data_IF_602425713141
#
_entry.id   IF_602425713141
#
_cell.length_a   1.000
_cell.length_b   1.000
_cell.length_c   1.000
_cell.angle_alpha   90.00
_cell.angle_beta   90.00
_cell.angle_gamma   90.00
#
_symmetry.space_group_name_H-M   'P 1'
#
loop_
_entity.id
_entity.type
_entity.pdbx_description
1 polymer ?
#
# COMPACT_ATOMS: atom_id res chain seq x y z
N UNK A 1 6.70 6.02 13.36
CA UNK A 1 7.24 5.10 11.97
C UNK A 1 7.67 6.04 11.37
N UNK A 2 8.27 6.15 9.75
CA UNK A 2 8.96 6.86 9.04
C UNK A 2 7.92 6.95 8.32
N UNK A 3 7.36 8.46 8.12
CA UNK A 3 6.33 9.14 7.37
C UNK A 3 6.48 8.53 5.61
N UNK A 4 8.04 8.66 5.15
CA UNK A 4 7.80 7.64 3.88
C UNK A 4 8.70 6.33 3.62
N UNK A 5 8.22 5.27 3.36
CA UNK A 5 8.67 4.03 3.12
C UNK A 5 8.87 4.05 1.39
N UNK A 6 10.13 3.14 0.92
CA UNK A 6 9.92 2.39 0.05
C UNK A 6 8.58 1.29 -0.38
N UNK A 7 8.54 0.86 -1.32
CA UNK A 7 7.70 -0.23 -1.78
C UNK A 7 7.37 -0.10 -2.85
N UNK A 8 6.49 -1.36 -3.49
CA UNK A 8 6.03 -1.54 -5.30
C UNK A 8 4.97 -1.89 -5.25
N UNK A 9 4.40 -1.19 -6.20
CA UNK A 9 2.48 -1.76 -5.91
C UNK A 9 2.44 -2.46 -7.51
N UNK A 10 1.60 -3.41 -7.39
CA UNK A 10 0.91 -4.56 -8.00
C UNK A 10 0.14 -3.23 -8.89
N UNK A 11 0.58 -3.18 -10.32
CA UNK A 11 -0.70 -2.30 -11.68
C UNK A 11 -0.45 -3.09 -12.60
N UNK A 12 -1.60 -4.73 -12.42
CA UNK A 12 -2.04 -5.67 -13.34
C UNK A 12 -0.97 -6.34 -13.47
N UNK A 13 -0.82 -7.09 -14.38
CA UNK A 13 0.76 -7.89 -13.94
C UNK A 13 1.93 -7.36 -13.84
N UNK A 14 2.54 -6.41 -14.09
CA UNK A 14 3.55 -5.18 -13.68
C UNK A 14 3.42 -5.05 -11.97
N UNK A 15 4.97 -4.53 -11.71
CA UNK A 15 5.24 -4.33 -10.47
C UNK A 15 5.80 -2.93 -10.63
N UNK A 16 5.35 -1.39 -9.80
CA UNK A 16 6.25 -0.31 -10.28
C UNK A 16 6.35 -0.05 -8.89
N UNK A 17 7.83 0.24 -9.01
CA UNK A 17 9.25 0.66 -7.48
C UNK A 17 8.67 2.53 -7.44
N UNK A 18 8.24 2.61 -6.42
CA UNK A 18 8.03 3.88 -5.45
C UNK A 18 7.84 3.95 -4.11
N UNK A 19 7.71 4.86 -3.48
CA UNK A 19 7.51 5.59 -2.32
C UNK A 19 5.83 5.47 -1.61
N UNK A 20 5.64 4.68 -0.31
CA UNK A 20 4.61 5.04 0.20
C UNK A 20 4.48 6.36 1.30
N UNK A 21 3.94 7.29 1.52
CA UNK A 21 3.93 8.27 2.25
C UNK A 21 2.76 8.40 3.01
N UNK A 22 2.27 8.42 4.56
CA UNK A 22 1.53 8.36 5.02
C UNK A 22 1.63 9.88 5.58
N UNK A 23 0.02 10.25 4.84
CA UNK A 23 0.01 11.64 5.23
C UNK A 23 -1.39 11.80 6.23
N UNK A 24 -1.55 12.79 6.80
CA UNK A 24 -2.94 13.05 7.85
C UNK A 24 -3.71 12.14 7.74
N UNK A 25 -4.23 12.49 6.64
CA UNK A 25 -6.04 12.00 6.45
C UNK A 25 -5.51 10.68 5.13
N UNK A 26 -4.71 10.21 4.57
CA UNK A 26 -4.26 9.65 3.69
C UNK A 26 -3.35 8.68 3.25
N UNK A 27 -3.26 7.58 2.49
CA UNK A 27 -1.67 6.80 1.75
C UNK A 27 -1.79 7.12 0.56
N UNK A 28 -0.29 7.52 0.21
CA UNK A 28 -0.18 8.30 -1.02
C UNK A 28 1.25 7.40 -1.77
N UNK A 29 0.62 6.54 -2.58
CA UNK A 29 1.77 5.70 -3.30
C UNK A 29 2.32 7.03 -4.49
N UNK A 30 3.82 7.17 -4.45
CA UNK A 30 4.60 7.75 -5.75
C UNK A 30 5.30 7.03 -6.35
N UNK A 31 4.82 6.49 -7.72
CA UNK A 31 6.01 5.54 -8.37
C UNK A 31 7.10 6.56 -8.75
N UNK A 32 8.52 6.07 -9.29
CA UNK A 32 9.47 7.06 -9.82
C UNK A 32 9.04 6.87 -10.97
N UNK A 33 9.61 8.28 -11.51
CA UNK A 33 9.56 8.80 -13.42
C UNK A 33 9.78 8.19 -14.09
N UNK A 34 11.12 7.18 -13.64
CA UNK A 34 10.98 6.12 -15.14
C UNK A 34 10.58 4.98 -14.94
N UNK A 35 9.47 4.53 -14.68
CA UNK A 35 8.95 3.38 -14.73
C UNK A 35 7.81 3.98 -15.99
N UNK A 36 7.25 2.62 -16.80
CA UNK A 36 6.50 2.57 -17.65
C UNK A 36 5.03 2.70 -17.23
N UNK A 37 4.75 2.08 -16.14
CA UNK A 37 3.24 3.13 -15.59
C UNK A 37 3.59 4.27 -14.86
N UNK A 38 3.73 5.10 -14.87
CA UNK A 38 3.67 6.75 -13.62
C UNK A 38 2.69 6.50 -13.23
N UNK A 39 2.54 7.26 -12.00
CA UNK A 39 1.65 8.24 -11.38
C UNK A 39 1.18 7.85 -10.07
N UNK A 40 0.17 8.90 -9.20
CA UNK A 40 -0.07 8.69 -7.79
C UNK A 40 -1.15 8.03 -7.52
N UNK A 41 -1.16 7.15 -7.09
CA UNK A 41 -1.92 6.46 -5.67
C UNK A 41 -2.76 7.34 -4.50
N UNK A 42 -3.65 7.67 -4.85
CA UNK A 42 -3.90 8.18 -3.04
C UNK A 42 -5.34 7.52 -2.89
N UNK A 43 -5.42 6.70 -1.45
CA UNK A 43 -6.37 6.18 -0.53
C UNK A 43 -6.30 7.02 0.44
N UNK A 44 -7.41 7.88 0.41
CA UNK A 44 -8.13 7.67 1.90
C UNK A 44 -7.64 7.16 2.85
N UNK A 45 -7.95 7.05 4.01
CA UNK A 45 -7.84 6.23 5.19
C UNK A 45 -9.39 5.76 5.71
N UNK A 46 -10.38 6.74 5.47
CA UNK A 46 -11.65 7.12 5.41
C UNK A 46 -12.36 5.92 4.58
N UNK A 47 -11.86 5.41 3.18
CA UNK A 47 -12.31 4.68 2.27
C UNK A 47 -11.38 3.07 2.23
N UNK A 48 -10.69 3.06 3.42
CA UNK A 48 -9.57 1.75 3.84
C UNK A 48 -10.82 0.62 4.55
N UNK A 49 -11.80 -0.46 4.01
CA UNK A 49 -12.31 -1.10 4.76
C UNK A 49 -11.63 -2.45 5.25
N UNK A 50 -10.17 -2.78 4.88
CA UNK A 50 -9.68 -3.95 4.89
C UNK A 50 -7.87 -3.60 4.68
N UNK A 51 -7.04 -3.85 5.65
CA UNK A 51 -5.52 -4.16 5.61
C UNK A 51 -4.92 -5.16 5.86
N UNK A 52 -4.99 -6.12 4.99
CA UNK A 52 -3.83 -7.46 5.59
C UNK A 52 -2.78 -7.89 4.81
N UNK A 53 -2.27 -9.02 5.33
CA UNK A 53 -0.59 -9.50 4.57
C UNK A 53 -1.03 -10.41 3.74
N UNK A 54 -0.55 -10.44 2.81
CA UNK A 54 -0.42 -11.52 1.24
C UNK A 54 1.05 -11.88 1.15
N UNK A 55 0.82 -13.62 0.59
CA UNK A 55 2.36 -13.58 0.30
C UNK A 55 2.78 -13.47 -1.23
N UNK A 56 3.69 -12.78 -1.50
CA UNK A 56 4.00 -12.81 -3.46
C UNK A 56 4.63 -14.30 -3.70
N UNK A 57 3.98 -14.18 -4.88
CA UNK A 57 4.54 -16.10 -5.60
C UNK A 57 5.01 -17.04 -4.21
N UNK A 58 3.13 -16.91 -3.42
CA UNK A 58 3.02 -18.30 -2.52
C UNK A 58 3.35 -17.79 -1.67
N UNK A 59 4.68 -17.61 -0.88
CA UNK A 59 5.54 -17.73 0.05
C UNK A 59 6.37 -16.47 0.53
N UNK A 60 6.18 -15.44 -0.57
CA UNK A 60 7.51 -14.58 -0.17
C UNK A 60 6.34 -13.46 0.97
N UNK A 61 6.88 -13.18 2.12
CA UNK A 61 5.78 -12.55 3.51
C UNK A 61 5.73 -11.15 3.43
N UNK A 62 6.22 -10.32 2.14
CA UNK A 62 6.64 -8.82 1.68
C UNK A 62 5.36 -8.32 1.50
N UNK A 63 4.20 -8.73 1.13
CA UNK A 63 2.81 -8.48 1.07
C UNK A 63 2.36 -7.90 1.25
N UNK A 64 1.53 -6.56 1.43
CA UNK A 64 0.15 -5.94 2.05
C UNK A 64 -0.62 -4.91 1.04
N UNK A 65 -2.37 -6.38 1.37
CA UNK A 65 -3.32 -5.82 0.53
C UNK A 65 -4.43 -4.48 0.98
N UNK A 66 -4.59 -3.56 0.74
CA UNK A 66 -5.20 -2.80 1.29
C UNK A 66 -6.99 -2.89 0.30
N UNK A 67 -7.64 -2.75 0.70
CA UNK A 67 -9.02 -2.48 0.04
C UNK A 67 -10.17 -1.96 -0.07
N UNK A 68 -10.92 -1.35 -0.56
CA UNK A 68 -11.36 0.15 -0.60
C UNK A 68 -12.59 -0.10 -0.25
N UNK A 69 -13.64 0.65 0.09
CA UNK A 69 -14.76 0.72 -0.04
C UNK A 69 -15.65 0.44 -1.60
N UNK A 70 -15.14 0.99 -2.61
CA UNK A 70 -15.50 0.61 -3.94
C UNK A 70 -15.19 -0.82 -4.55
N UNK A 71 -14.19 -1.72 -3.95
CA UNK A 71 -13.98 -2.71 -3.75
C UNK A 71 -12.38 -2.81 -4.56
N UNK A 72 -11.90 -1.77 -4.56
CA UNK A 72 -10.61 -2.09 -5.23
C UNK A 72 -9.55 -2.68 -4.33
N UNK A 73 -8.32 -2.99 -5.07
CA UNK A 73 -7.45 -3.95 -4.22
C UNK A 73 -6.29 -3.33 -4.50
N UNK A 74 -5.46 -2.70 -3.78
CA UNK A 74 -4.05 -2.42 -3.82
C UNK A 74 -3.00 -3.26 -3.13
N UNK A 75 -2.57 -4.13 -3.95
CA UNK A 75 -1.08 -5.00 -3.50
C UNK A 75 0.02 -4.35 -3.49
N UNK A 76 0.63 -4.37 -2.63
CA UNK A 76 2.26 -3.89 -2.03
C UNK A 76 3.10 -4.38 -1.81
N UNK A 77 4.22 -4.23 -2.00
CA UNK A 77 5.55 -5.03 -1.71
C UNK A 77 5.88 -4.36 -0.40
N UNK A 78 6.33 -4.29 0.14
CA UNK A 78 6.75 -3.97 1.65
C UNK A 78 7.76 -4.00 2.42
N UNK A 79 8.74 -3.77 3.10
CA UNK A 79 8.95 -4.45 4.17
C UNK A 79 8.33 -3.50 5.49
N UNK A 80 8.46 -4.59 6.78
CA UNK A 80 8.06 -4.33 8.14
C UNK A 80 6.38 -4.06 7.80
N UNK A 81 5.83 -5.02 6.81
CA UNK A 81 4.50 -4.91 6.69
C UNK A 81 3.69 -5.29 7.74
N UNK A 82 4.27 -5.90 9.20
CA UNK A 82 3.21 -6.02 10.42
C UNK A 82 2.82 -4.58 10.94
N UNK A 83 4.47 -3.75 11.03
CA UNK A 83 4.22 -2.40 11.76
C UNK A 83 3.57 -1.51 10.73
N UNK A 84 3.30 -1.38 9.27
CA UNK A 84 3.04 -0.94 8.81
C UNK A 84 1.29 -1.12 8.47
N UNK A 85 0.60 -2.56 8.30
CA UNK A 85 -1.06 -2.90 8.41
C UNK A 85 -1.43 -2.52 9.95
N UNK A 86 -0.73 -2.09 10.90
CA UNK A 86 -0.91 -2.17 12.27
C UNK A 86 -1.26 -0.42 12.50
N UNK A 87 -0.18 0.16 11.82
CA UNK A 87 -0.57 1.83 11.55
C UNK A 87 -2.14 1.53 10.86
N UNK A 88 -2.10 1.25 9.41
CA UNK A 88 -3.28 1.37 8.74
C UNK A 88 -4.62 1.13 9.34
N UNK A 89 -4.47 0.27 10.24
CA UNK A 89 -6.03 -0.34 10.49
C UNK A 89 -5.91 0.80 11.95
N UNK A 90 -5.20 1.24 12.60
CA UNK A 90 -5.74 2.33 13.40
C UNK A 90 -5.94 3.63 12.61
N UNK A 91 -5.43 4.09 11.35
CA UNK A 91 -5.48 5.04 10.58
C UNK A 91 -7.14 5.04 10.09
N UNK A 92 -7.90 4.01 9.74
CA UNK A 92 -8.57 3.26 9.03
C UNK A 92 -9.69 2.74 10.12
N UNK A 93 -9.78 2.72 11.43
CA UNK A 93 -10.10 2.82 12.47
C UNK A 93 -10.97 0.95 12.67
N UNK A 94 -10.31 0.32 11.75
CA UNK A 94 -10.36 -0.96 11.71
C UNK A 94 -10.01 -1.96 13.12
N UNK A 95 -9.59 -1.44 14.13
CA UNK A 95 -9.42 -1.98 15.40
C UNK A 95 -10.51 -2.45 16.30
#
# INVERSE_FOLDING_TARGET
>A
MKSVVAANLFRGPETVGGKLHFEETQLVFRSHAFNIQTGTTTIPYTDIVNVQPVNNLGFIPNGMLVTTKDGHQYKFVVWKRKELIAFLQEKAGLC
#
